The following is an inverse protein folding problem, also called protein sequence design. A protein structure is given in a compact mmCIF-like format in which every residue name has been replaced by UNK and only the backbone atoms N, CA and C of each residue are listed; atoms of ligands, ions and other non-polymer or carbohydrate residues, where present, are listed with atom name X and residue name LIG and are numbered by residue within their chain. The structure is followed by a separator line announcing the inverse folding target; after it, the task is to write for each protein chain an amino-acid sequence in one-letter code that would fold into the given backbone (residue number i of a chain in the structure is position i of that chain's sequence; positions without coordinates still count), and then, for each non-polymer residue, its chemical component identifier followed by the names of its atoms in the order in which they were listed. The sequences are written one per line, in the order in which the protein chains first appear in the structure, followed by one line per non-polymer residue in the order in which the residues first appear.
data_IF_242518779581
#
_entry.id   IF_242518779581
#
_cell.length_a   1.000
_cell.length_b   1.000
_cell.length_c   1.000
_cell.angle_alpha   90.00
_cell.angle_beta   90.00
_cell.angle_gamma   90.00
#
_symmetry.space_group_name_H-M   'P 1'
#
loop_
_entity.id
_entity.type
_entity.pdbx_description
1 polymer ?
#
# COMPACT_ATOMS: atom_id res chain seq x y z
N UNK A 1 -94.62 -8.16 -18.20
CA UNK A 1 -93.38 -7.40 -19.55
C UNK A 1 -92.46 -7.14 -19.25
N UNK A 2 -91.36 -7.84 -19.16
CA UNK A 2 -90.10 -7.88 -18.77
C UNK A 2 -89.22 -7.56 -19.84
N UNK A 3 -88.33 -6.47 -19.53
CA UNK A 3 -87.32 -5.64 -20.52
C UNK A 3 -85.82 -6.82 -20.06
N UNK A 4 -85.27 -7.69 -21.02
CA UNK A 4 -84.20 -8.06 -20.58
C UNK A 4 -82.99 -7.33 -20.40
N UNK A 5 -82.68 -7.30 -19.00
CA UNK A 5 -81.50 -6.60 -18.84
C UNK A 5 -79.97 -7.23 -19.74
N UNK A 6 -79.50 -6.19 -20.55
CA UNK A 6 -78.17 -6.18 -21.14
C UNK A 6 -77.31 -5.80 -20.36
N UNK A 7 -76.43 -7.50 -20.50
CA UNK A 7 -74.97 -7.33 -19.52
C UNK A 7 -74.32 -6.31 -20.09
N UNK A 8 -74.17 -5.65 -18.91
CA UNK A 8 -72.19 -4.37 -19.32
C UNK A 8 -71.00 -5.10 -20.22
N UNK A 9 -70.64 -4.77 -20.70
CA UNK A 9 -69.40 -5.00 -21.58
C UNK A 9 -68.58 -5.36 -20.37
N UNK A 10 -67.59 -5.62 -20.54
CA UNK A 10 -66.20 -6.49 -19.27
C UNK A 10 -65.64 -5.09 -19.77
N UNK A 11 -65.09 -4.33 -18.59
CA UNK A 11 -63.75 -3.23 -18.92
C UNK A 11 -62.84 -4.42 -19.05
N UNK A 12 -61.74 -3.80 -19.85
CA UNK A 12 -60.29 -4.55 -19.93
C UNK A 12 -59.81 -3.99 -18.64
N UNK A 13 -59.64 -5.48 -17.57
CA UNK A 13 -58.69 -5.45 -16.45
C UNK A 13 -57.57 -4.86 -17.35
N UNK A 14 -56.99 -3.57 -16.70
CA UNK A 14 -56.37 -3.29 -16.07
C UNK A 14 -54.65 -4.20 -16.07
N UNK A 15 -53.60 -4.33 -17.20
CA UNK A 15 -52.59 -5.26 -16.57
C UNK A 15 -51.91 -4.69 -14.90
N UNK A 16 -51.99 -5.76 -14.37
CA UNK A 16 -51.64 -5.18 -12.73
C UNK A 16 -50.00 -4.79 -13.28
N UNK A 17 -49.62 -3.68 -11.99
CA UNK A 17 -47.91 -3.15 -12.45
C UNK A 17 -47.39 -4.52 -12.17
N UNK A 18 -46.72 -4.88 -13.42
CA UNK A 18 -45.63 -5.67 -13.60
C UNK A 18 -44.47 -5.64 -12.50
N UNK A 19 -44.17 -6.68 -12.37
CA UNK A 19 -43.09 -6.80 -10.69
C UNK A 19 -41.77 -5.96 -11.10
N UNK A 20 -41.53 -5.19 -10.37
CA UNK A 20 -40.36 -4.38 -10.34
C UNK A 20 -39.31 -5.13 -11.01
N UNK A 21 -38.52 -4.70 -11.74
CA UNK A 21 -37.20 -5.63 -11.99
C UNK A 21 -36.70 -5.65 -10.66
N UNK A 22 -36.41 -6.82 -10.22
CA UNK A 22 -35.20 -7.04 -9.67
C UNK A 22 -34.15 -6.21 -9.44
N UNK A 23 -33.63 -5.23 -8.46
CA UNK A 23 -32.61 -4.33 -8.54
C UNK A 23 -31.63 -5.21 -9.62
N UNK A 24 -31.20 -4.56 -10.62
CA UNK A 24 -30.00 -4.58 -11.29
C UNK A 24 -28.67 -4.73 -10.63
N UNK A 25 -28.39 -5.76 -10.30
CA UNK A 25 -27.24 -6.21 -9.83
C UNK A 25 -26.18 -5.36 -10.18
N UNK A 26 -26.25 -4.35 -9.53
CA UNK A 26 -25.67 -3.02 -9.68
C UNK A 26 -24.09 -3.61 -9.67
N UNK A 27 -23.62 -2.90 -11.19
CA UNK A 27 -22.14 -3.95 -11.33
C UNK A 27 -21.10 -3.58 -10.13
N UNK A 28 -20.93 -5.18 -9.89
CA UNK A 28 -19.96 -5.10 -8.51
C UNK A 28 -18.80 -4.10 -8.59
N UNK A 29 -18.62 -3.35 -7.41
CA UNK A 29 -17.66 -2.87 -6.98
C UNK A 29 -16.49 -3.35 -7.86
N UNK A 30 -15.68 -2.29 -8.64
CA UNK A 30 -14.54 -2.70 -9.75
C UNK A 30 -13.58 -3.61 -8.66
N UNK A 31 -13.08 -4.90 -8.91
CA UNK A 31 -12.09 -5.81 -8.07
C UNK A 31 -11.00 -4.97 -7.44
N UNK A 32 -10.82 -4.31 -6.16
CA UNK A 32 -9.72 -3.31 -5.98
C UNK A 32 -8.47 -3.95 -6.32
N UNK A 33 -8.73 -5.61 -6.44
CA UNK A 33 -7.33 -6.34 -6.91
C UNK A 33 -6.60 -6.06 -8.00
N UNK A 34 -6.04 -5.24 -8.50
CA UNK A 34 -4.81 -5.60 -9.65
C UNK A 34 -5.24 -5.56 -11.06
N UNK A 35 -4.16 -4.56 -11.42
CA UNK A 35 -4.16 -4.62 -12.90
C UNK A 35 -4.38 -6.17 -13.75
N UNK A 36 -5.31 -6.05 -14.66
CA UNK A 36 -5.38 -7.67 -15.16
C UNK A 36 -4.07 -8.05 -15.43
N UNK A 37 -3.77 -9.11 -14.99
CA UNK A 37 -2.72 -10.06 -14.97
C UNK A 37 -2.24 -10.37 -16.42
N UNK A 38 -3.41 -10.55 -17.29
CA UNK A 38 -2.56 -10.21 -18.99
C UNK A 38 -2.34 -9.07 -19.70
N UNK A 39 -3.03 -8.08 -19.11
CA UNK A 39 -2.65 -7.01 -19.57
C UNK A 39 -1.11 -6.46 -18.58
N UNK A 40 -0.88 -6.89 -17.33
CA UNK A 40 0.36 -6.67 -16.82
C UNK A 40 1.56 -7.06 -17.96
N UNK A 41 1.10 -8.57 -17.69
CA UNK A 41 2.19 -9.67 -18.71
C UNK A 41 2.37 -8.89 -20.29
N UNK A 42 1.13 -8.41 -20.45
CA UNK A 42 1.33 -7.73 -22.34
C UNK A 42 2.31 -6.48 -22.16
N UNK A 43 1.93 -5.70 -20.94
CA UNK A 43 3.22 -4.34 -20.53
C UNK A 43 4.81 -5.10 -20.02
N UNK A 44 4.79 -6.21 -19.13
CA UNK A 44 6.22 -6.18 -19.50
C UNK A 44 6.85 -6.96 -20.31
N UNK A 45 6.24 -7.56 -21.65
CA UNK A 45 6.65 -7.88 -22.47
C UNK A 45 7.13 -7.25 -23.50
N UNK A 46 6.60 -5.62 -23.75
CA UNK A 46 7.04 -4.68 -24.16
C UNK A 46 8.14 -3.91 -23.83
N UNK A 47 8.52 -4.13 -22.39
CA UNK A 47 9.47 -3.18 -21.73
C UNK A 47 10.80 -4.57 -21.60
N UNK A 48 10.36 -6.14 -22.37
CA UNK A 48 11.47 -6.66 -22.32
C UNK A 48 12.05 -6.40 -23.77
N UNK A 49 10.97 -6.24 -24.59
CA UNK A 49 11.27 -5.93 -25.98
C UNK A 49 12.39 -4.74 -26.06
N UNK A 50 11.61 -3.82 -25.69
CA UNK A 50 12.80 -2.62 -25.35
C UNK A 50 13.01 -2.00 -24.17
N UNK A 51 14.07 -3.08 -23.59
CA UNK A 51 14.72 -3.06 -22.32
C UNK A 51 15.89 -1.64 -22.00
N UNK A 52 16.18 -1.40 -23.07
CA UNK A 52 17.38 0.20 -23.21
C UNK A 52 16.43 1.22 -23.14
N UNK A 53 15.31 1.21 -23.67
CA UNK A 53 14.41 2.50 -23.20
C UNK A 53 13.80 2.50 -21.90
N UNK A 54 14.42 4.01 -21.70
CA UNK A 54 13.39 4.24 -20.14
C UNK A 54 12.19 4.32 -19.99
N UNK A 55 11.86 4.94 -21.13
CA UNK A 55 10.40 5.40 -21.41
C UNK A 55 9.21 4.24 -21.01
N UNK A 56 9.79 2.76 -22.17
CA UNK A 56 9.02 1.62 -21.82
C UNK A 56 8.91 1.62 -19.97
N UNK A 57 10.43 1.66 -18.98
CA UNK A 57 9.98 0.92 -18.06
C UNK A 57 9.58 2.30 -17.41
N UNK A 58 9.30 3.63 -17.38
CA UNK A 58 8.41 4.79 -16.22
C UNK A 58 7.11 4.01 -17.36
N UNK A 59 6.92 4.32 -18.12
CA UNK A 59 5.23 3.57 -18.53
C UNK A 59 5.15 2.73 -18.24
N UNK A 60 5.73 1.33 -18.18
CA UNK A 60 5.53 0.02 -17.08
C UNK A 60 4.97 0.70 -15.84
N UNK A 61 5.76 1.62 -15.06
CA UNK A 61 5.59 1.49 -13.88
C UNK A 61 4.74 2.54 -13.56
N UNK A 62 3.67 3.35 -14.33
CA UNK A 62 3.00 4.48 -14.04
C UNK A 62 1.42 3.73 -13.96
N UNK A 63 1.77 2.47 -14.53
CA UNK A 63 0.12 1.39 -14.07
C UNK A 63 0.17 1.04 -13.02
N UNK A 64 0.79 1.15 -12.15
CA UNK A 64 0.69 0.88 -10.71
C UNK A 64 0.17 2.02 -9.35
N UNK A 65 -1.17 2.15 -9.66
CA UNK A 65 -1.48 3.47 -8.62
C UNK A 65 -1.29 2.89 -7.01
N UNK A 66 -0.75 1.59 -6.70
CA UNK A 66 -1.01 0.85 -5.53
C UNK A 66 0.36 -0.04 -4.87
N UNK A 67 0.32 -0.57 -4.14
CA UNK A 67 1.87 -1.05 -3.35
C UNK A 67 1.98 -2.28 -4.28
N UNK A 68 0.66 -3.13 -4.34
CA UNK A 68 0.40 -4.50 -4.84
C UNK A 68 0.95 -4.57 -6.32
N UNK A 69 0.74 -3.58 -6.58
CA UNK A 69 1.08 -3.41 -8.94
C UNK A 69 2.52 -3.17 -8.58
N UNK A 70 2.67 -2.03 -7.46
CA UNK A 70 4.13 -2.26 -7.28
C UNK A 70 5.17 -3.55 -6.74
N UNK A 71 4.37 -4.40 -5.94
CA UNK A 71 5.22 -5.45 -5.56
C UNK A 71 4.99 -6.52 -6.69
N UNK A 72 4.40 -6.37 -7.67
CA UNK A 72 4.39 -7.48 -8.91
C UNK A 72 5.54 -6.61 -9.85
N UNK A 73 5.55 -5.24 -10.09
CA UNK A 73 6.61 -4.53 -10.87
C UNK A 73 7.66 -5.05 -10.00
N UNK A 74 8.14 -5.37 -8.91
CA UNK A 74 9.59 -4.94 -8.22
C UNK A 74 9.69 -6.66 -8.12
N UNK A 75 8.81 -7.84 -8.31
CA UNK A 75 9.25 -9.16 -7.93
C UNK A 75 9.99 -9.15 -10.11
N UNK A 76 9.26 -8.51 -11.00
CA UNK A 76 9.53 -8.42 -12.79
C UNK A 76 11.07 -8.36 -12.38
N UNK A 77 11.53 -7.10 -12.33
CA UNK A 77 13.17 -6.57 -11.89
C UNK A 77 13.81 -7.65 -11.00
N UNK A 78 13.46 -7.64 -9.69
CA UNK A 78 14.12 -8.86 -9.06
C UNK A 78 14.56 -10.06 -9.81
N UNK A 79 13.50 -10.82 -10.65
CA UNK A 79 13.63 -11.91 -11.56
C UNK A 79 14.73 -11.98 -12.25
N UNK A 80 14.75 -10.90 -13.62
CA UNK A 80 15.79 -9.98 -13.99
C UNK A 80 17.49 -9.84 -13.51
N UNK A 81 17.19 -9.59 -12.28
CA UNK A 81 18.47 -9.78 -11.35
C UNK A 81 19.20 -11.24 -11.31
N UNK A 82 18.08 -11.67 -10.95
CA UNK A 82 18.62 -13.50 -10.42
C UNK A 82 19.11 -14.28 -11.75
N UNK A 83 18.26 -13.81 -13.38
CA UNK A 83 18.87 -14.32 -14.38
C UNK A 83 20.43 -13.73 -14.36
N UNK A 84 20.37 -12.30 -15.00
CA UNK A 84 21.25 -11.28 -15.53
C UNK A 84 21.73 -10.40 -14.25
N UNK A 85 22.43 -10.92 -13.25
CA UNK A 85 23.45 -10.57 -12.07
C UNK A 85 24.27 -9.26 -12.29
N UNK A 86 23.73 -8.03 -11.83
CA UNK A 86 24.59 -6.74 -12.73
C UNK A 86 23.95 -5.93 -13.48
N UNK A 87 22.91 -6.45 -14.16
CA UNK A 87 22.45 -5.83 -14.60
C UNK A 87 21.66 -4.44 -14.23
N UNK A 88 22.47 -3.49 -14.98
CA UNK A 88 22.28 -1.77 -14.14
C UNK A 88 20.99 -1.72 -14.89
N UNK A 89 20.09 -1.72 -15.31
CA UNK A 89 18.73 -1.16 -15.87
C UNK A 89 17.88 -1.79 -14.92
N UNK A 90 17.76 -3.25 -14.55
CA UNK A 90 17.11 -3.91 -13.65
C UNK A 90 17.57 -2.81 -11.97
N UNK A 91 18.30 -3.09 -11.83
CA UNK A 91 18.93 -2.64 -10.49
C UNK A 91 18.21 -0.95 -10.15
N UNK A 92 18.55 -0.34 -10.68
CA UNK A 92 17.66 1.03 -10.81
C UNK A 92 16.40 1.43 -10.76
N UNK A 93 15.68 -0.01 -12.35
CA UNK A 93 13.81 0.27 -11.72
C UNK A 93 13.76 -0.79 -10.68
N UNK A 94 14.42 -1.71 -10.67
CA UNK A 94 14.20 -2.27 -9.20
C UNK A 94 13.88 -0.70 -7.97
N UNK A 95 15.03 0.28 -7.70
CA UNK A 95 15.05 0.85 -6.52
C UNK A 95 14.17 2.44 -6.75
N UNK A 96 13.98 2.47 -7.86
CA UNK A 96 12.82 2.95 -8.11
C UNK A 96 11.33 2.67 -7.90
N UNK A 97 10.70 1.39 -8.00
CA UNK A 97 9.53 0.49 -7.50
C UNK A 97 9.78 0.84 -5.90
N UNK A 98 10.90 0.78 -5.39
CA UNK A 98 11.08 0.92 -3.94
C UNK A 98 11.20 1.95 -3.13
N UNK A 99 11.70 3.18 -3.78
CA UNK A 99 11.43 4.56 -3.66
C UNK A 99 9.69 4.76 -3.89
N UNK A 100 8.90 4.18 -4.86
CA UNK A 100 7.70 4.77 -5.11
C UNK A 100 6.92 4.05 -3.92
N UNK A 101 6.83 2.65 -3.63
CA UNK A 101 6.53 1.87 -2.35
C UNK A 101 6.41 2.92 -1.14
N UNK A 102 7.76 3.24 -0.26
CA UNK A 102 8.31 3.86 0.23
C UNK A 102 7.28 5.33 0.51
N UNK A 103 7.26 6.34 -1.07
CA UNK A 103 6.84 7.37 -0.66
C UNK A 103 4.92 7.22 -0.56
N UNK A 104 4.46 6.57 -1.54
CA UNK A 104 3.38 5.59 -0.90
C UNK A 104 2.97 5.10 0.50
N UNK A 105 3.78 4.37 1.08
CA UNK A 105 3.37 3.62 1.73
C UNK A 105 3.84 4.77 3.12
N UNK A 106 4.54 5.73 3.15
CA UNK A 106 4.66 6.75 4.22
C UNK A 106 3.44 7.56 4.30
N UNK A 107 2.86 8.27 3.21
CA UNK A 107 1.69 8.98 2.56
C UNK A 107 0.13 8.42 3.29
N UNK A 108 0.33 7.10 3.62
CA UNK A 108 -1.22 5.54 3.96
C UNK A 108 -0.72 5.99 5.32
N UNK A 109 0.46 5.89 5.86
CA UNK A 109 0.40 6.70 7.45
C UNK A 109 -0.48 7.34 7.97
N UNK A 110 -1.14 6.94 9.00
CA UNK A 110 -2.26 7.56 9.97
C UNK A 110 -1.57 9.09 10.28
N UNK A 111 -1.56 10.22 10.22
CA UNK A 111 -1.03 11.31 10.71
C UNK A 111 -1.62 11.43 12.39
N UNK A 112 -0.65 10.31 13.37
CA UNK A 112 -0.82 10.42 14.79
C UNK A 112 -0.26 11.92 14.53
N UNK A 113 -1.48 12.99 15.30
CA UNK A 113 -0.62 14.16 15.91
C UNK A 113 -0.69 14.20 17.53
N UNK A 114 0.14 13.43 17.96
CA UNK A 114 0.52 13.18 19.26
C UNK A 114 -0.23 14.84 20.34
N UNK A 115 -0.86 14.91 20.66
CA UNK A 115 -1.15 16.20 21.21
C UNK A 115 -0.22 16.14 22.77
N UNK A 116 0.80 15.24 22.99
CA UNK A 116 1.28 15.48 24.32
C UNK A 116 2.81 14.66 24.18
N UNK A 117 3.41 14.57 23.00
CA UNK A 117 4.83 14.09 22.63
C UNK A 117 5.47 14.95 23.48
N UNK A 118 5.32 16.28 23.43
CA UNK A 118 6.61 17.09 24.06
C UNK A 118 6.92 16.34 25.33
N UNK A 119 6.06 15.94 26.14
CA UNK A 119 6.02 15.61 27.82
C UNK A 119 7.24 14.39 27.77
N UNK A 120 6.54 13.21 26.80
CA UNK A 120 7.57 12.45 26.88
C UNK A 120 8.88 12.34 26.17
N UNK A 121 8.79 13.33 25.05
CA UNK A 121 9.99 13.50 24.41
C UNK A 121 11.01 13.50 25.41
N UNK A 122 10.80 14.84 26.12
CA UNK A 122 11.68 15.72 27.40
C UNK A 122 11.74 14.72 28.29
N UNK A 123 10.80 14.14 29.04
CA UNK A 123 11.26 12.80 29.85
C UNK A 123 12.25 11.77 29.30
N UNK A 124 12.10 11.14 28.19
CA UNK A 124 13.26 10.52 27.21
C UNK A 124 14.51 10.73 27.69
N UNK A 125 14.86 12.55 27.64
CA UNK A 125 16.20 12.94 27.35
C UNK A 125 16.58 13.33 28.73
N UNK A 126 15.81 13.43 29.53
CA UNK A 126 16.22 13.96 30.85
C UNK A 126 16.69 12.30 31.55
N UNK A 127 16.01 11.25 30.83
CA UNK A 127 16.17 10.14 31.58
C UNK A 127 17.56 9.26 31.05
N UNK A 128 17.77 9.45 29.34
CA UNK A 128 18.93 9.21 29.00
C UNK A 128 20.12 9.87 29.56
N UNK A 129 20.01 11.68 29.73
CA UNK A 129 21.39 12.45 30.46
C UNK A 129 21.27 11.91 31.90
N UNK A 130 20.91 11.20 32.59
CA UNK A 130 20.45 10.54 33.94
C UNK A 130 21.22 9.63 33.71
N UNK A 131 20.89 8.42 33.15
CA UNK A 131 21.73 7.34 32.72
C UNK A 131 23.23 7.33 32.44
N UNK A 132 23.62 8.38 31.32
CA UNK A 132 24.61 8.90 31.30
C UNK A 132 25.87 9.52 32.03
N UNK A 133 24.94 10.14 32.59
CA UNK A 133 25.68 10.94 33.97
C UNK A 133 26.06 9.63 35.48
N UNK A 134 25.17 8.37 35.54
CA UNK A 134 25.39 7.66 36.06
C UNK A 134 26.77 6.75 35.70
N UNK A 135 26.24 6.41 35.02
CA UNK A 135 27.75 5.73 34.01
C UNK A 135 28.87 6.45 34.18
N UNK A 136 28.95 7.58 33.77
CA UNK A 136 30.01 8.04 33.67
C UNK A 136 30.67 8.57 35.81
N UNK A 137 29.95 8.05 36.31
CA UNK A 137 29.71 8.83 38.23
C UNK A 137 30.91 7.21 38.38
N UNK A 138 29.60 6.20 38.00
CA UNK A 138 29.97 4.79 38.24
C UNK A 138 31.58 4.15 37.58
N UNK A 139 31.67 4.68 36.60
CA UNK A 139 33.40 4.66 35.83
C UNK A 139 33.79 5.15 36.31
N UNK A 140 34.13 6.67 36.95
CA UNK A 140 34.74 6.97 37.47
C UNK A 140 35.16 6.92 38.96
N UNK A 141 34.19 6.56 39.88
CA UNK A 141 34.24 5.70 40.96
C UNK A 141 34.96 4.02 40.83
N UNK A 142 35.12 3.49 39.82
CA UNK A 142 35.32 1.93 39.62
C UNK A 142 37.03 2.50 39.50
N UNK A 143 37.23 3.91 38.45
CA UNK A 143 38.72 3.71 38.04
C UNK A 143 39.40 4.36 39.29
N UNK A 144 39.16 5.36 40.29
CA UNK A 144 39.58 5.78 41.32
C UNK A 144 39.56 4.30 42.34
N UNK A 145 38.99 3.48 42.71
CA UNK A 145 39.09 2.33 43.35
C UNK A 145 40.44 1.23 42.90
N UNK A 146 40.22 1.34 41.74
CA UNK A 146 41.12 0.99 40.90
C UNK A 146 42.59 1.53 41.29
N UNK A 147 43.41 2.61 41.64
CA UNK A 147 44.06 3.63 41.53
C UNK A 147 44.24 3.85 42.59
N UNK A 148 43.21 3.93 44.45
CA UNK A 148 43.55 3.94 45.65
C UNK A 148 43.87 2.87 46.51
N UNK A 149 43.65 1.35 45.88
CA UNK A 149 44.13 0.20 46.80
C UNK A 149 43.95 -1.48 46.05
N UNK A 150 44.56 -2.13 45.82
CA UNK A 150 45.08 -2.51 46.90
C UNK A 150 46.76 -3.27 46.65
N UNK A 151 47.38 -2.32 47.73
CA UNK A 151 48.19 -3.44 48.44
C UNK A 151 47.78 -4.35 49.26
N UNK A 152 48.53 -5.54 49.49
CA UNK A 152 48.15 -6.95 50.04
C UNK A 152 47.37 -6.64 51.12
#
# INVERSE_FOLDING_TARGET
MSTPETPRPDAPEAPGPAPAPAPDEAPAPPDPAGADPAAEAEAWARVVEAWGDEGAHRAYLARFADLEGLAVAGGRYRAVLAERPGDAVAARFRDEVVKRATVQGLASLPRTVPRQAGKLRRALVVAALLALGAAAAWAAFRLAALLTGSPS
#
